data_IF_804772274334
#
_entry.id   IF_804772274334
#
_cell.length_a   1.000
_cell.length_b   1.000
_cell.length_c   1.000
_cell.angle_alpha   90.00
_cell.angle_beta   90.00
_cell.angle_gamma   90.00
#
_symmetry.space_group_name_H-M   'P 1'
#
loop_
_entity.id
_entity.type
_entity.pdbx_description
1 polymer ?
#
# COMPACT_ATOMS: atom_id res chain seq x y z
N UNK A 1 -11.09 -31.75 39.40
CA UNK A 1 -11.22 -31.46 38.16
C UNK A 1 -11.86 -30.38 37.51
N UNK A 2 -11.30 -29.31 37.19
CA UNK A 2 -12.06 -28.07 36.77
C UNK A 2 -12.12 -28.17 34.85
N UNK A 3 -12.75 -28.43 34.17
CA UNK A 3 -13.05 -28.31 33.03
C UNK A 3 -13.35 -26.98 32.58
N UNK A 4 -12.20 -26.56 31.40
CA UNK A 4 -12.11 -25.22 31.24
C UNK A 4 -13.54 -25.43 29.71
N UNK A 5 -14.79 -24.74 29.93
CA UNK A 5 -15.62 -25.24 29.24
C UNK A 5 -16.14 -23.94 28.23
N UNK A 6 -15.09 -22.93 28.05
CA UNK A 6 -15.30 -21.92 27.10
C UNK A 6 -13.78 -20.84 26.96
N UNK A 7 -13.15 -20.76 25.94
CA UNK A 7 -11.78 -20.06 25.91
C UNK A 7 -11.90 -19.58 24.45
N UNK A 8 -12.17 -17.82 24.39
CA UNK A 8 -11.73 -17.52 23.00
C UNK A 8 -10.43 -16.80 23.36
N UNK A 9 -9.59 -17.89 21.67
CA UNK A 9 -8.64 -17.80 21.21
C UNK A 9 -8.57 -16.76 19.51
N UNK A 10 -9.85 -16.36 19.31
CA UNK A 10 -9.91 -15.51 18.15
C UNK A 10 -9.30 -14.45 17.79
N UNK A 11 -8.90 -14.28 16.83
CA UNK A 11 -8.32 -12.79 16.25
C UNK A 11 -6.88 -12.40 16.79
N UNK A 12 -6.39 -13.46 16.87
CA UNK A 12 -4.47 -13.29 17.45
C UNK A 12 -3.52 -13.64 16.32
N UNK A 13 -2.48 -13.39 16.38
CA UNK A 13 -1.45 -14.13 15.64
C UNK A 13 -0.78 -15.30 16.08
N UNK A 14 -1.80 -16.50 16.26
CA UNK A 14 -1.32 -17.75 16.37
C UNK A 14 -0.98 -18.38 15.36
N UNK A 15 0.01 -19.25 15.30
CA UNK A 15 0.34 -19.92 14.42
C UNK A 15 1.04 -21.48 14.89
N UNK A 16 1.38 -22.02 13.89
CA UNK A 16 1.60 -23.92 13.85
C UNK A 16 0.02 -24.47 13.79
N UNK A 17 0.48 -25.92 14.03
CA UNK A 17 -0.31 -26.73 14.50
C UNK A 17 -1.62 -26.54 15.95
N UNK A 18 -2.50 -26.90 15.64
CA UNK A 18 -3.85 -26.75 16.80
C UNK A 18 -3.54 -28.01 17.97
N UNK A 19 -2.81 -27.92 18.93
CA UNK A 19 -2.46 -28.71 20.06
C UNK A 19 -4.00 -29.69 20.48
N UNK A 20 -3.59 -30.78 20.23
CA UNK A 20 -4.91 -32.22 20.37
C UNK A 20 -4.95 -32.89 21.37
N UNK A 21 -5.43 -31.78 22.47
CA UNK A 21 -5.58 -31.94 23.96
C UNK A 21 -6.83 -32.35 24.36
N UNK A 22 -7.05 -33.15 25.70
CA UNK A 22 -8.33 -33.27 26.12
C UNK A 22 -9.33 -32.11 26.58
N UNK A 23 -8.34 -30.82 27.16
CA UNK A 23 -8.94 -29.91 27.90
C UNK A 23 -9.24 -28.86 26.18
N UNK A 24 -8.58 -28.70 25.25
CA UNK A 24 -9.00 -27.74 24.15
C UNK A 24 -10.01 -27.84 23.01
N UNK A 25 -10.20 -29.59 23.19
CA UNK A 25 -11.47 -30.32 22.13
C UNK A 25 -12.51 -29.66 23.09
N UNK A 26 -12.56 -30.24 24.46
CA UNK A 26 -14.01 -29.78 25.04
C UNK A 26 -14.35 -28.55 25.27
N UNK A 27 -13.78 -27.58 24.84
CA UNK A 27 -14.78 -26.26 24.11
C UNK A 27 -15.89 -26.80 23.67
N UNK A 28 -17.35 -25.69 23.66
CA UNK A 28 -18.24 -25.71 23.31
C UNK A 28 -18.09 -25.14 21.73
N UNK A 29 -17.66 -24.89 21.33
CA UNK A 29 -17.47 -23.46 20.13
C UNK A 29 -15.80 -23.89 19.81
N UNK A 30 -15.22 -25.03 19.33
CA UNK A 30 -13.86 -24.74 19.13
C UNK A 30 -13.39 -23.98 17.68
N UNK A 31 -14.15 -24.11 16.98
CA UNK A 31 -13.70 -23.51 15.99
C UNK A 31 -13.75 -21.85 15.78
N UNK A 32 -15.16 -22.00 16.55
CA UNK A 32 -15.10 -19.85 16.67
C UNK A 32 -14.08 -19.50 17.63
N UNK A 33 -13.35 -20.41 18.45
CA UNK A 33 -12.26 -19.66 19.58
C UNK A 33 -10.71 -19.65 18.67
N UNK A 34 -10.97 -20.22 17.16
CA UNK A 34 -9.36 -20.22 16.76
C UNK A 34 -10.14 -19.13 15.34
N UNK A 35 -10.89 -18.93 15.08
CA UNK A 35 -11.55 -17.72 13.89
C UNK A 35 -10.17 -16.07 14.04
N UNK A 36 -10.19 -16.18 12.68
CA UNK A 36 -9.50 -15.12 12.71
C UNK A 36 -7.56 -15.35 12.75
N UNK A 37 -7.07 -16.20 13.13
CA UNK A 37 -5.53 -16.35 13.13
C UNK A 37 -4.85 -17.15 11.87
N UNK A 38 -4.55 -16.18 11.17
CA UNK A 38 -4.12 -17.18 9.41
C UNK A 38 -3.36 -18.05 9.64
N UNK A 39 -2.38 -18.15 10.73
CA UNK A 39 -1.40 -19.02 10.46
C UNK A 39 -2.12 -20.64 11.25
N UNK A 40 -2.88 -20.56 12.09
CA UNK A 40 -3.11 -22.10 12.76
C UNK A 40 -3.47 -23.01 11.77
N UNK A 41 -3.22 -24.19 12.48
CA UNK A 41 -3.89 -25.27 11.22
C UNK A 41 -4.16 -26.38 12.12
N UNK A 42 -4.92 -27.12 11.44
CA UNK A 42 -5.45 -28.69 11.92
C UNK A 42 -6.95 -28.61 12.67
N UNK A 43 -7.20 -29.88 13.02
CA UNK A 43 -8.73 -29.83 13.62
C UNK A 43 -9.10 -28.80 14.69
N UNK A 44 -9.91 -28.28 15.21
CA UNK A 44 -11.15 -28.52 14.08
C UNK A 44 -11.16 -27.39 12.85
N UNK A 45 -10.02 -26.43 12.94
CA UNK A 45 -10.70 -26.03 11.53
C UNK A 45 -10.66 -26.88 10.40
N UNK A 46 -10.74 -26.17 9.25
CA UNK A 46 -10.81 -27.10 8.21
C UNK A 46 -9.64 -26.74 7.46
N UNK A 47 -8.59 -25.90 7.82
CA UNK A 47 -7.26 -25.98 7.26
C UNK A 47 -6.61 -27.18 7.46
N UNK A 48 -5.95 -28.00 6.80
CA UNK A 48 -4.88 -28.83 6.79
C UNK A 48 -3.69 -28.65 7.03
N UNK A 49 -2.25 -28.97 8.18
CA UNK A 49 -1.18 -28.90 8.11
C UNK A 49 -0.58 -29.38 7.21
N UNK A 50 -0.73 -30.48 6.14
CA UNK A 50 -0.09 -31.17 5.49
C UNK A 50 0.07 -30.89 3.70
N UNK A 51 -0.28 -29.38 3.74
CA UNK A 51 -0.39 -29.13 2.24
C UNK A 51 1.58 -28.48 2.25
N UNK A 52 1.59 -28.47 0.82
CA UNK A 52 2.69 -27.13 0.32
C UNK A 52 1.81 -25.74 0.78
N UNK A 53 2.93 -24.96 1.35
CA UNK A 53 2.31 -23.34 2.31
C UNK A 53 1.78 -22.86 1.16
N UNK A 54 0.63 -23.29 0.46
CA UNK A 54 0.11 -22.39 0.05
C UNK A 54 -0.48 -21.31 1.16
N UNK A 55 0.52 -20.08 1.26
CA UNK A 55 0.10 -19.00 1.64
C UNK A 55 -0.23 -18.21 1.03
N UNK A 56 -1.67 -18.49 0.44
CA UNK A 56 -2.41 -17.83 -0.49
C UNK A 56 -2.64 -16.19 -0.37
N UNK A 57 -2.23 -15.01 1.03
CA UNK A 57 -2.12 -14.37 0.97
C UNK A 57 -0.65 -13.26 1.20
N UNK A 58 0.25 -14.39 1.53
CA UNK A 58 1.56 -12.83 1.49
C UNK A 58 2.39 -12.92 0.53
N UNK A 59 1.86 -13.99 -0.55
CA UNK A 59 2.62 -13.32 -2.12
C UNK A 59 1.69 -12.55 -2.53
N UNK A 60 0.64 -12.31 -2.53
CA UNK A 60 -0.25 -11.45 -3.12
C UNK A 60 -0.71 -9.95 -2.59
N UNK A 61 -0.08 -10.12 -1.25
CA UNK A 61 -0.47 -8.75 -0.42
C UNK A 61 1.49 -7.97 -0.67
N UNK A 62 2.20 -9.11 -0.73
CA UNK A 62 3.63 -8.41 -0.76
C UNK A 62 4.01 -7.77 -2.79
N UNK A 63 3.24 -8.51 -3.34
CA UNK A 63 2.89 -8.13 -4.76
C UNK A 63 2.51 -6.57 -4.64
N UNK A 64 1.32 -6.74 -4.17
CA UNK A 64 0.35 -5.58 -3.77
C UNK A 64 1.10 -4.37 -3.84
N UNK A 65 1.95 -4.42 -2.64
CA UNK A 65 2.76 -3.21 -1.94
C UNK A 65 3.45 -2.70 -3.13
N UNK A 66 4.44 -3.76 -3.72
CA UNK A 66 5.24 -3.23 -4.70
C UNK A 66 4.72 -2.55 -6.13
N UNK A 67 3.62 -3.36 -6.16
CA UNK A 67 3.09 -2.77 -7.49
C UNK A 67 2.65 -1.04 -7.20
N UNK A 68 1.96 -0.76 -6.08
CA UNK A 68 1.30 0.52 -5.27
C UNK A 68 2.67 1.53 -5.46
N UNK A 69 3.38 1.03 -4.69
CA UNK A 69 5.01 1.66 -4.62
C UNK A 69 5.54 2.13 -5.80
N UNK A 70 5.41 0.86 -7.17
CA UNK A 70 5.92 1.06 -8.81
C UNK A 70 5.18 2.39 -9.64
N UNK A 71 3.68 2.47 -9.13
CA UNK A 71 2.55 3.38 -9.34
C UNK A 71 3.27 4.70 -9.12
N UNK A 72 3.49 4.88 -7.74
CA UNK A 72 3.80 5.87 -7.12
C UNK A 72 4.98 6.31 -7.45
N UNK A 73 5.90 5.89 -7.73
CA UNK A 73 7.18 6.43 -8.87
C UNK A 73 6.77 6.65 -9.73
N UNK A 74 6.13 5.91 -10.89
CA UNK A 74 6.06 6.54 -12.33
C UNK A 74 5.37 7.87 -12.60
N UNK A 75 4.05 7.70 -11.67
CA UNK A 75 3.57 8.69 -11.48
C UNK A 75 4.26 9.83 -10.79
N UNK A 76 4.48 9.75 -10.16
CA UNK A 76 5.95 11.31 -9.51
C UNK A 76 6.65 11.69 -10.49
N UNK A 77 7.12 10.45 -11.07
CA UNK A 77 7.92 10.87 -12.47
C UNK A 77 7.36 11.82 -12.94
N UNK A 78 6.26 10.94 -13.75
CA UNK A 78 5.73 12.22 -15.04
C UNK A 78 5.19 13.40 -14.74
N UNK A 79 4.72 13.21 -13.76
CA UNK A 79 4.67 14.75 -12.88
C UNK A 79 5.35 15.83 -12.67
N UNK A 80 6.37 15.00 -11.83
CA UNK A 80 7.49 16.18 -11.73
C UNK A 80 8.35 16.48 -12.97
N UNK A 81 8.45 15.65 -14.36
CA UNK A 81 8.89 16.04 -15.65
C UNK A 81 7.92 16.54 -16.09
N UNK A 82 6.58 16.97 -16.10
CA UNK A 82 5.58 17.74 -16.92
C UNK A 82 5.81 19.40 -16.36
N UNK A 83 5.87 19.33 -15.14
CA UNK A 83 6.15 20.68 -13.86
C UNK A 83 7.37 21.04 -14.35
N UNK A 84 8.32 20.86 -14.33
CA UNK A 84 10.07 21.27 -15.18
C UNK A 84 9.80 21.30 -16.33
N UNK A 85 9.23 20.50 -17.59
CA UNK A 85 8.34 20.92 -18.80
C UNK A 85 7.78 22.45 -18.52
N UNK A 86 6.90 22.22 -17.79
CA UNK A 86 6.14 23.52 -18.28
C UNK A 86 6.70 25.04 -18.01
N UNK A 87 7.43 25.10 -16.74
CA UNK A 87 7.89 25.89 -16.00
C UNK A 87 9.65 26.14 -17.30
N UNK A 88 9.86 25.20 -17.37
CA UNK A 88 11.32 25.59 -18.87
C UNK A 88 10.35 26.17 -19.65
N UNK A 89 9.02 25.41 -20.23
CA UNK A 89 8.96 26.20 -21.79
C UNK A 89 8.15 27.77 -21.60
N UNK A 90 7.50 28.08 -20.07
CA UNK A 90 7.25 29.23 -19.52
C UNK A 90 8.45 29.94 -19.88
N UNK A 91 9.29 29.60 -18.64
CA UNK A 91 10.38 30.36 -18.56
C UNK A 91 11.89 30.97 -19.84
N UNK A 92 11.13 29.91 -21.14
CA UNK A 92 11.85 30.04 -22.33
C UNK A 92 10.96 31.14 -23.15
N UNK A 93 9.29 31.27 -22.99
CA UNK A 93 8.48 31.81 -23.42
C UNK A 93 8.58 32.75 -22.90
N UNK A 94 8.55 33.20 -21.86
CA UNK A 94 8.94 34.54 -20.63
C UNK A 94 10.21 34.96 -21.36
N UNK A 95 11.06 34.47 -21.24
CA UNK A 95 12.33 35.20 -21.48
C UNK A 95 12.16 36.46 -23.06
N UNK A 96 12.04 35.46 -24.13
CA UNK A 96 11.97 35.43 -25.64
C UNK A 96 10.19 37.35 -25.33
N UNK A 97 9.23 36.65 -24.68
CA UNK A 97 8.16 37.87 -24.17
C UNK A 97 8.43 39.03 -23.56
N UNK A 98 9.54 38.67 -22.59
CA UNK A 98 10.01 40.10 -21.80
C UNK A 98 11.01 40.58 -22.74
N UNK A 99 11.78 40.11 -22.95
CA UNK A 99 12.90 40.65 -24.38
C UNK A 99 12.07 41.74 -25.36
N UNK A 100 10.96 40.85 -25.47
CA UNK A 100 9.99 41.43 -26.88
C UNK A 100 9.55 42.77 -26.12
N UNK A 101 8.77 42.70 -25.24
CA UNK A 101 8.19 43.80 -24.42
C UNK A 101 9.01 44.90 -24.01
N UNK A 102 10.38 44.56 -23.58
CA UNK A 102 11.19 45.65 -23.04
C UNK A 102 12.07 46.60 -24.56
N UNK A 103 12.07 45.78 -25.86
CA UNK A 103 11.97 46.19 -27.03
C UNK A 103 10.79 47.51 -27.17
N UNK A 104 9.86 46.69 -27.14
CA UNK A 104 8.49 47.80 -27.39
C UNK A 104 8.55 48.79 -26.66
N UNK A 105 9.07 48.68 -25.40
CA UNK A 105 9.25 50.17 -24.21
C UNK A 105 10.17 50.90 -24.60
N UNK A 106 11.62 50.34 -24.69
CA UNK A 106 12.46 51.63 -25.75
C UNK A 106 12.15 52.27 -26.44
N UNK A 107 11.17 51.10 -27.84
CA UNK A 107 10.81 52.29 -28.63
C UNK A 107 9.68 53.16 -28.56
N UNK A 108 9.11 52.71 -27.23
CA UNK A 108 7.87 54.05 -27.15
C UNK A 108 8.76 55.18 -26.21
N UNK A 109 9.67 54.86 -25.03
CA UNK A 109 10.49 55.79 -24.71
C UNK A 109 10.72 56.71 -25.81
N UNK A 110 11.79 56.39 -26.33
CA UNK A 110 12.39 56.96 -27.82
C UNK A 110 11.48 57.43 -28.64
N UNK A 111 10.18 57.31 -28.69
CA UNK A 111 9.10 57.73 -29.61
C UNK A 111 8.54 59.01 -28.83
N UNK A 112 8.44 58.90 -27.23
CA UNK A 112 7.77 60.07 -26.21
C UNK A 112 8.92 61.15 -25.86
N UNK A 113 10.44 60.75 -26.13
CA UNK A 113 11.64 61.99 -26.03
C UNK A 113 11.60 62.70 -27.42
N UNK A 114 11.44 62.26 -28.06
CA UNK A 114 11.74 62.77 -29.74
C UNK A 114 10.25 64.08 -30.21
#
# INVERSE_FOLDING_TARGET
MTMLSKMNLSYNNLSGKIPTGNQLQTLIDPASSYIGNKYLCGPPLSRNCSGPKVFGGDLDEHQAEARFFYLGLATGFILGLWVVFVVFLFCKRCRVAYFQLFDKLLHAIQAFMA
#
